data_IF_701880144899
#
_entry.id   IF_701880144899
#
_cell.length_a   1.000
_cell.length_b   1.000
_cell.length_c   1.000
_cell.angle_alpha   90.00
_cell.angle_beta   90.00
_cell.angle_gamma   90.00
#
_symmetry.space_group_name_H-M   'P 1'
#
loop_
_entity.id
_entity.type
_entity.pdbx_description
1 polymer ?
#
# COMPACT_ATOMS: atom_id res chain seq x y z
N UNK A 1 -1.98 -15.76 -6.49
CA UNK A 1 -1.69 -14.51 -5.84
C UNK A 1 -0.54 -13.89 -6.86
N UNK A 2 0.67 -14.81 -6.98
CA UNK A 2 1.91 -14.68 -8.03
C UNK A 2 1.45 -13.75 -8.95
N UNK A 3 0.62 -14.27 -10.08
CA UNK A 3 0.17 -13.64 -11.18
C UNK A 3 -0.21 -11.60 -10.77
N UNK A 4 -1.23 -11.80 -9.54
CA UNK A 4 -1.58 -10.68 -8.77
C UNK A 4 -0.63 -9.17 -8.38
N UNK A 5 1.10 -10.07 -7.84
CA UNK A 5 1.93 -9.42 -7.52
C UNK A 5 3.16 -9.13 -8.65
N UNK A 6 2.82 -9.80 -9.76
CA UNK A 6 3.07 -9.54 -11.05
C UNK A 6 2.42 -8.39 -11.70
N UNK A 7 1.81 -8.32 -11.92
CA UNK A 7 0.77 -7.06 -12.38
C UNK A 7 1.17 -5.90 -11.54
N UNK A 8 1.09 -5.81 -10.24
CA UNK A 8 1.21 -4.56 -9.08
C UNK A 8 2.38 -4.26 -9.41
N UNK A 9 3.68 -5.33 -9.30
CA UNK A 9 4.91 -4.93 -9.41
C UNK A 9 4.97 -4.29 -10.55
N UNK A 10 4.79 -4.89 -11.76
CA UNK A 10 4.88 -3.83 -13.39
C UNK A 10 4.27 -2.49 -12.94
N UNK A 11 3.08 -2.50 -12.73
CA UNK A 11 2.70 -1.18 -12.47
C UNK A 11 3.26 -0.17 -11.92
N UNK A 12 3.93 -0.31 -10.66
CA UNK A 12 4.61 0.53 -9.83
C UNK A 12 5.85 0.72 -10.42
N UNK A 13 6.81 -0.46 -11.32
CA UNK A 13 7.64 0.08 -11.65
C UNK A 13 7.66 0.92 -13.35
N UNK A 14 6.42 0.92 -14.09
CA UNK A 14 5.83 1.24 -15.16
C UNK A 14 5.73 3.27 -14.30
N UNK A 15 5.52 3.13 -13.15
CA UNK A 15 5.33 4.72 -12.32
C UNK A 15 7.06 5.02 -12.53
N UNK A 16 7.52 4.27 -11.94
CA UNK A 16 9.26 4.79 -11.59
C UNK A 16 10.03 4.80 -12.45
N UNK A 17 9.91 4.26 -14.02
CA UNK A 17 10.40 4.46 -15.24
C UNK A 17 9.45 5.87 -15.59
N UNK A 18 8.70 6.10 -15.51
CA UNK A 18 7.87 7.30 -16.47
C UNK A 18 8.59 8.46 -15.14
N UNK A 19 8.52 8.69 -14.04
CA UNK A 19 9.38 9.36 -12.82
C UNK A 19 10.96 9.78 -13.13
N UNK A 20 11.56 8.37 -13.84
CA UNK A 20 13.20 9.10 -14.52
C UNK A 20 13.40 9.43 -15.74
N UNK A 21 12.14 8.86 -16.33
CA UNK A 21 12.47 9.79 -18.00
C UNK A 21 12.03 11.30 -18.30
N UNK A 22 11.47 11.62 -16.73
CA UNK A 22 10.71 12.89 -16.70
C UNK A 22 11.80 13.77 -15.97
N UNK A 23 12.97 13.17 -15.16
CA UNK A 23 14.37 14.06 -14.79
C UNK A 23 15.39 14.17 -15.51
N UNK A 24 15.43 15.52 -16.11
CA UNK A 24 16.64 16.28 -16.91
C UNK A 24 18.10 15.11 -16.27
N UNK A 25 17.88 14.89 -15.38
CA UNK A 25 19.30 14.10 -14.76
C UNK A 25 19.26 12.72 -15.19
N UNK A 26 18.52 12.42 -16.13
CA UNK A 26 18.41 10.54 -16.18
C UNK A 26 18.33 9.91 -15.20
N UNK A 27 17.84 9.91 -13.78
CA UNK A 27 17.69 9.33 -12.21
C UNK A 27 17.06 9.90 -11.40
N UNK A 28 16.28 9.63 -10.59
CA UNK A 28 15.53 10.14 -9.71
C UNK A 28 15.93 9.52 -8.39
N UNK A 29 15.62 9.93 -7.71
CA UNK A 29 15.57 9.23 -5.89
C UNK A 29 14.09 9.43 -5.48
N UNK A 30 13.52 8.23 -4.71
CA UNK A 30 12.05 7.64 -5.06
C UNK A 30 12.31 7.27 -3.62
N UNK A 31 11.09 7.47 -3.09
CA UNK A 31 10.26 7.45 -1.20
C UNK A 31 9.81 6.20 -1.82
N UNK A 32 10.37 4.80 -1.63
CA UNK A 32 9.71 3.67 -2.04
C UNK A 32 8.63 3.14 -0.94
N UNK A 33 8.13 3.56 0.28
CA UNK A 33 7.37 3.50 1.32
C UNK A 33 5.78 3.70 1.09
N UNK A 34 5.26 4.81 0.47
CA UNK A 34 4.13 5.02 -0.17
C UNK A 34 3.74 4.24 -1.58
N UNK A 35 4.60 3.81 -1.95
CA UNK A 35 4.43 2.96 -3.20
C UNK A 35 4.66 1.49 -2.94
N UNK A 36 5.29 0.52 -1.56
CA UNK A 36 5.10 -0.19 -1.41
C UNK A 36 3.34 -0.37 -0.91
N UNK A 37 3.33 0.82 0.33
CA UNK A 37 1.68 0.55 0.54
C UNK A 37 0.73 0.34 -0.67
N UNK A 38 0.58 0.86 -1.39
CA UNK A 38 -0.52 1.10 -2.42
C UNK A 38 -0.03 -0.18 -3.50
N UNK A 39 1.37 -0.57 -3.16
CA UNK A 39 1.54 -2.49 -4.07
C UNK A 39 0.71 -3.45 -3.06
N UNK A 40 0.72 -3.35 -1.97
CA UNK A 40 0.14 -4.13 -1.03
C UNK A 40 -1.50 -4.36 -1.08
N UNK A 41 -1.77 -3.17 -1.19
CA UNK A 41 -3.41 -2.22 -1.44
C UNK A 41 -4.01 -3.52 -2.40
N UNK A 42 -3.19 -3.05 -3.39
CA UNK A 42 -3.41 -3.33 -4.76
C UNK A 42 -3.06 -5.24 -5.14
N UNK A 43 -2.43 -5.89 -4.43
CA UNK A 43 -2.47 -7.32 -4.15
C UNK A 43 -3.56 -7.63 -3.40
N UNK A 44 -3.87 -7.09 -2.44
CA UNK A 44 -5.08 -7.98 -1.50
C UNK A 44 -6.37 -7.22 -1.91
N UNK A 45 -6.50 -6.38 -3.10
CA UNK A 45 -7.51 -5.62 -3.67
C UNK A 45 -8.03 -6.80 -4.89
N UNK A 46 -7.01 -7.25 -5.53
CA UNK A 46 -7.05 -8.50 -6.80
C UNK A 46 -7.20 -9.57 -6.80
N UNK A 47 -6.77 -9.75 -5.20
CA UNK A 47 -6.52 -11.39 -4.53
C UNK A 47 -7.22 -11.73 -4.00
N UNK A 48 -8.05 -11.14 -3.32
CA UNK A 48 -9.04 -11.05 -1.92
C UNK A 48 -10.47 -10.55 -2.41
N UNK A 49 -10.35 -9.92 -3.49
CA UNK A 49 -11.83 -9.14 -4.04
C UNK A 49 -11.67 -9.04 -5.30
N UNK A 50 -10.46 -9.63 -6.31
CA UNK A 50 -10.96 -9.59 -7.86
C UNK A 50 -11.06 -8.12 -8.62
N UNK A 51 -10.58 -6.86 -7.45
CA UNK A 51 -11.20 -5.77 -7.77
C UNK A 51 -9.63 -4.70 -8.03
N UNK A 52 -8.88 -4.06 -8.43
CA UNK A 52 -7.53 -3.27 -7.88
C UNK A 52 -7.99 -2.18 -6.72
N UNK A 53 -6.20 -2.05 -6.63
CA UNK A 53 -6.64 -0.76 -4.97
C UNK A 53 -7.27 0.31 -5.25
N UNK A 54 -7.56 1.08 -6.34
CA UNK A 54 -7.99 2.33 -7.28
C UNK A 54 -9.61 2.28 -6.41
N UNK A 55 -10.38 0.77 -6.71
CA UNK A 55 -11.45 0.76 -6.95
C UNK A 55 -11.49 0.83 -5.31
N UNK A 56 -11.09 0.17 -4.50
CA UNK A 56 -11.39 0.08 -3.08
C UNK A 56 -10.47 1.35 -1.70
N UNK A 57 -9.84 2.05 -2.79
CA UNK A 57 -9.11 3.18 -2.01
C UNK A 57 -9.40 3.59 -0.95
N UNK A 58 -10.65 4.08 -0.93
CA UNK A 58 -10.97 5.08 -0.09
C UNK A 58 -11.32 4.22 1.39
N UNK A 59 -11.79 3.16 1.03
CA UNK A 59 -11.94 2.18 2.41
C UNK A 59 -10.66 1.77 3.00
N UNK A 60 -9.70 1.63 1.93
CA UNK A 60 -8.23 1.20 2.65
C UNK A 60 -7.82 2.87 3.61
N UNK A 61 -7.91 3.90 3.06
CA UNK A 61 -7.62 5.41 3.61
C UNK A 61 -8.30 5.30 4.58
N UNK A 62 -10.03 4.80 4.87
CA UNK A 62 -10.03 5.18 6.17
C UNK A 62 -9.57 3.69 7.07
N UNK A 63 -9.69 2.51 6.21
CA UNK A 63 -9.12 1.72 7.63
C UNK A 63 -7.51 2.09 8.37
N UNK A 64 -6.55 2.56 7.40
CA UNK A 64 -5.03 3.18 7.67
C UNK A 64 -5.35 3.96 9.29
N UNK A 65 -6.37 5.15 8.81
CA UNK A 65 -6.85 6.16 9.90
C UNK A 65 -7.06 5.48 11.13
N UNK A 66 -8.45 5.08 11.11
CA UNK A 66 -8.94 3.82 11.91
C UNK A 66 -7.64 3.60 12.83
N UNK A 67 -6.46 2.35 12.18
CA UNK A 67 -5.34 1.81 12.29
C UNK A 67 -4.86 2.41 13.59
N UNK A 68 -4.61 3.86 13.01
CA UNK A 68 -3.72 5.07 13.38
C UNK A 68 -3.61 4.95 15.11
N UNK A 69 -5.82 5.23 15.08
CA UNK A 69 -6.58 5.77 16.28
C UNK A 69 -6.52 4.57 17.41
N UNK A 70 -6.45 2.82 16.96
CA UNK A 70 -6.17 1.67 17.35
C UNK A 70 -5.52 1.17 18.18
N UNK A 71 -3.83 1.77 17.08
CA UNK A 71 -2.59 1.57 17.75
C UNK A 71 -2.51 2.52 18.99
N UNK A 72 -3.18 3.67 19.00
CA UNK A 72 -2.81 4.86 20.59
C UNK A 72 -3.73 4.52 21.11
N UNK A 73 -4.88 3.83 21.50
CA UNK A 73 -5.78 2.87 22.23
C UNK A 73 -5.27 1.55 22.73
N UNK A 74 -4.57 0.98 21.71
CA UNK A 74 -3.69 -0.63 22.36
C UNK A 74 -3.03 0.05 23.57
N UNK A 75 -1.97 1.29 23.37
CA UNK A 75 -1.04 1.19 24.65
C UNK A 75 -1.70 1.69 25.90
N UNK A 76 -3.06 2.07 25.74
CA UNK A 76 -3.84 2.03 27.16
C UNK A 76 -4.82 1.27 27.58
N UNK A 77 -4.95 0.11 26.60
CA UNK A 77 -5.52 -1.18 26.57
C UNK A 77 -4.97 -2.09 27.80
N UNK A 78 -5.80 -2.53 28.70
CA UNK A 78 -5.39 -3.45 29.18
C UNK A 78 -6.05 -4.70 28.97
N UNK A 79 -5.53 -5.34 28.01
CA UNK A 79 -6.22 -7.13 27.73
C UNK A 79 -6.43 -7.90 29.15
N UNK A 80 -7.91 -7.66 29.54
CA UNK A 80 -8.41 -8.44 30.35
C UNK A 80 -7.88 -10.24 30.23
N UNK A 81 -6.86 -10.99 30.70
CA UNK A 81 -6.35 -12.39 30.15
C UNK A 81 -5.31 -12.12 29.80
N UNK A 82 -4.39 -11.00 29.70
CA UNK A 82 -2.68 -10.71 29.70
C UNK A 82 -2.06 -11.27 30.76
N UNK A 83 -1.89 -12.69 30.88
CA UNK A 83 -0.99 -13.17 32.29
C UNK A 83 -0.83 -14.54 32.05
#
# INVERSE_FOLDING_TARGET
>A
MVPAIGLSCSSMIDKWKAMVSSSEEGWCEVDIRPYLEDLTGDVISRTAFGGSYEEGRRIFELQRHRMELILQLMQFSFIPGWR
#
